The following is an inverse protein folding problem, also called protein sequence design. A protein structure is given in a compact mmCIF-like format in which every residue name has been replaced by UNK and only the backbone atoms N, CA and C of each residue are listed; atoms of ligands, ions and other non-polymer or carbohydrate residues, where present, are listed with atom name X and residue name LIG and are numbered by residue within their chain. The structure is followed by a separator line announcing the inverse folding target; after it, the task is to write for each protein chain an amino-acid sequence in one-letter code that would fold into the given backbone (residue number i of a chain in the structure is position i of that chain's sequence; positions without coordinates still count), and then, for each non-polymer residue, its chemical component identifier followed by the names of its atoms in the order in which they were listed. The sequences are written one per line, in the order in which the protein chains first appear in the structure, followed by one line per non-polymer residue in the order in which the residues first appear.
data_IF_773704758207
#
_entry.id   IF_773704758207
#
_cell.length_a   1.000
_cell.length_b   1.000
_cell.length_c   1.000
_cell.angle_alpha   90.00
_cell.angle_beta   90.00
_cell.angle_gamma   90.00
#
_symmetry.space_group_name_H-M   'P 1'
#
loop_
_entity.id
_entity.type
_entity.pdbx_description
1 polymer ?
#
# COMPACT_ATOMS: atom_id res chain seq x y z
N UNK A 1 7.48 10.42 -10.61
CA UNK A 1 6.60 9.60 -10.56
C UNK A 1 5.61 10.41 -9.81
N UNK A 2 4.51 9.67 -8.93
CA UNK A 2 3.07 10.94 -8.39
C UNK A 2 4.17 11.32 -6.60
N UNK A 3 4.93 10.08 -6.07
CA UNK A 3 5.38 9.58 -4.99
C UNK A 3 6.41 10.87 -5.06
N UNK A 4 7.08 11.32 -6.03
CA UNK A 4 8.26 12.50 -6.11
C UNK A 4 7.80 13.98 -5.35
N UNK A 5 6.33 13.87 -5.76
CA UNK A 5 5.79 15.44 -5.31
C UNK A 5 5.37 15.17 -4.05
N UNK A 6 4.35 14.09 -3.59
CA UNK A 6 4.23 13.48 -2.32
C UNK A 6 5.35 13.67 -1.31
N UNK A 7 6.18 13.07 -1.30
CA UNK A 7 7.58 12.95 -0.54
C UNK A 7 7.83 14.63 0.00
N UNK A 8 8.20 15.49 -0.94
CA UNK A 8 8.18 16.68 -0.02
C UNK A 8 7.02 17.29 0.53
N UNK A 9 6.02 16.93 0.73
CA UNK A 9 5.04 17.24 1.75
C UNK A 9 5.32 17.25 3.29
N UNK A 10 4.94 18.03 4.04
CA UNK A 10 4.79 17.86 5.53
C UNK A 10 4.10 16.52 6.08
N UNK A 11 4.75 16.08 7.15
CA UNK A 11 4.46 14.68 7.50
C UNK A 11 3.12 15.12 7.27
N UNK A 12 1.83 16.19 8.37
CA UNK A 12 0.66 16.18 8.47
C UNK A 12 -0.08 16.35 7.42
N UNK A 13 0.49 17.06 6.14
CA UNK A 13 0.02 16.94 4.72
C UNK A 13 -0.09 15.87 4.42
N UNK A 14 1.04 15.10 4.65
CA UNK A 14 1.49 13.87 3.69
C UNK A 14 0.55 12.64 4.51
N UNK A 15 0.37 12.43 5.88
CA UNK A 15 -0.58 12.28 6.36
C UNK A 15 -2.18 12.13 6.07
N UNK A 16 -2.39 13.64 5.85
CA UNK A 16 -4.03 13.83 5.30
C UNK A 16 -4.08 13.14 3.84
N UNK A 17 -2.87 13.51 3.36
CA UNK A 17 -3.44 12.72 1.34
C UNK A 17 -2.90 11.80 1.49
N UNK A 18 -2.15 10.41 2.31
CA UNK A 18 -1.67 9.30 2.23
C UNK A 18 -2.51 8.35 3.45
N UNK A 19 -2.99 8.87 4.28
CA UNK A 19 -3.81 8.51 5.58
C UNK A 19 -3.06 7.26 6.60
N UNK A 20 -1.62 7.42 5.94
CA UNK A 20 -0.63 6.64 7.12
C UNK A 20 -0.08 7.57 7.24
N UNK A 21 1.32 7.43 8.79
CA UNK A 21 2.29 8.31 9.07
C UNK A 21 3.45 7.74 7.95
N UNK A 22 4.64 8.48 7.76
CA UNK A 22 5.58 8.27 6.43
C UNK A 22 6.36 7.33 7.54
N UNK A 23 6.53 7.28 8.57
CA UNK A 23 6.90 6.09 8.90
C UNK A 23 6.63 4.79 9.02
N UNK A 24 4.64 4.82 9.33
CA UNK A 24 4.43 3.53 8.47
C UNK A 24 4.48 3.45 6.96
N UNK A 25 4.46 4.59 6.06
CA UNK A 25 4.18 3.88 4.72
C UNK A 25 5.66 3.49 4.41
N UNK A 26 6.56 4.26 4.64
CA UNK A 26 8.40 2.88 4.75
C UNK A 26 8.19 2.20 5.18
N UNK A 27 7.42 1.76 6.13
CA UNK A 27 7.99 0.18 6.84
C UNK A 27 6.99 -0.93 5.60
N UNK A 28 5.80 -0.50 5.76
CA UNK A 28 5.02 -0.77 3.51
C UNK A 28 5.90 -1.10 2.93
N UNK A 29 6.57 0.30 2.46
CA UNK A 29 7.50 -0.29 1.28
C UNK A 29 8.51 -1.33 1.15
N UNK A 30 9.45 -1.15 2.77
CA UNK A 30 10.04 -2.17 2.31
C UNK A 30 9.61 -3.04 2.66
N UNK A 31 8.56 -4.07 3.49
CA UNK A 31 8.12 -5.22 3.21
C UNK A 31 8.10 -5.29 1.73
N UNK A 32 7.23 -4.58 0.73
CA UNK A 32 6.70 -4.66 -0.28
C UNK A 32 8.03 -4.70 -1.22
N UNK A 33 9.42 -4.42 -0.82
CA UNK A 33 10.64 -4.45 -1.13
C UNK A 33 10.96 -5.96 -1.24
N UNK A 34 11.19 -6.33 -0.18
CA UNK A 34 11.53 -7.96 0.19
C UNK A 34 10.53 -8.69 -0.57
N UNK A 35 9.47 -8.39 -0.82
CA UNK A 35 8.50 -9.49 -1.44
C UNK A 35 8.89 -9.44 -2.80
N UNK A 36 8.82 -8.40 -3.27
CA UNK A 36 9.51 -7.67 -5.27
C UNK A 36 10.40 -8.79 -4.95
N UNK A 37 11.96 -8.28 -4.21
CA UNK A 37 13.12 -9.44 -4.57
C UNK A 37 12.84 -11.01 -4.66
N UNK A 38 12.05 -11.28 -3.54
CA UNK A 38 11.44 -12.87 -3.60
C UNK A 38 10.89 -13.19 -4.67
N UNK A 39 10.01 -12.79 -5.39
CA UNK A 39 9.64 -12.34 -6.51
C UNK A 39 9.99 -13.00 -7.84
N UNK A 40 11.17 -11.65 -7.90
CA UNK A 40 12.16 -11.62 -8.86
C UNK A 40 13.07 -12.48 -9.17
N UNK A 41 13.92 -13.36 -8.03
CA UNK A 41 14.27 -14.27 -8.00
C UNK A 41 13.48 -15.50 -8.87
N UNK A 42 12.24 -15.29 -8.72
CA UNK A 42 11.13 -16.72 -9.21
C UNK A 42 10.83 -16.07 -10.68
N UNK A 43 11.59 -15.23 -11.18
CA UNK A 43 11.20 -14.74 -12.70
C UNK A 43 10.48 -13.96 -12.49
N UNK A 44 10.00 -13.21 -11.61
CA UNK A 44 8.59 -12.42 -11.55
C UNK A 44 9.06 -10.94 -12.52
N UNK A 45 7.30 -10.90 -13.37
CA UNK A 45 7.59 -9.54 -14.10
C UNK A 45 7.97 -8.12 -13.38
N UNK A 46 8.43 -7.10 -14.07
CA UNK A 46 8.91 -6.17 -13.31
C UNK A 46 7.45 -4.92 -13.85
N UNK A 47 7.28 -4.50 -12.65
CA UNK A 47 6.78 -3.29 -13.12
C UNK A 47 6.70 -2.41 -13.27
N UNK A 48 5.59 -1.26 -13.68
CA UNK A 48 5.76 0.03 -14.81
C UNK A 48 6.19 0.59 -13.60
N UNK A 49 5.46 1.02 -12.09
CA UNK A 49 5.54 2.25 -11.04
C UNK A 49 6.34 1.38 -10.97
N UNK A 50 6.99 2.01 -9.59
CA UNK A 50 7.92 2.29 -8.47
C UNK A 50 6.99 1.50 -7.30
N UNK A 51 7.25 0.66 -6.23
CA UNK A 51 6.77 0.18 -4.93
C UNK A 51 5.89 0.94 -4.50
N UNK A 52 6.06 2.26 -4.33
CA UNK A 52 6.39 3.61 -3.73
C UNK A 52 4.25 4.18 -4.49
N UNK A 53 4.49 4.40 -5.48
CA UNK A 53 3.29 4.61 -6.69
C UNK A 53 2.89 3.61 -6.38
N UNK A 54 3.06 2.08 -6.50
CA UNK A 54 1.47 1.28 -6.67
C UNK A 54 0.97 1.20 -5.31
N UNK A 55 2.30 1.56 -4.18
CA UNK A 55 1.51 1.75 -2.21
C UNK A 55 0.43 3.01 -2.38
N UNK A 56 1.14 4.00 -2.80
CA UNK A 56 0.01 5.12 -2.73
C UNK A 56 -1.42 4.90 -3.79
N UNK A 57 -1.16 3.82 -4.91
CA UNK A 57 -2.28 3.48 -5.39
C UNK A 57 -3.16 2.84 -4.78
N UNK A 58 -3.15 2.02 -3.95
CA UNK A 58 -3.77 0.92 -3.43
C UNK A 58 -4.29 1.48 -2.25
N UNK A 59 -3.59 2.90 -1.34
CA UNK A 59 -4.18 3.60 -0.50
C UNK A 59 -5.10 4.86 -0.88
N UNK A 60 -5.46 5.37 -2.03
CA UNK A 60 -6.23 6.05 -2.40
C UNK A 60 -7.48 5.26 -3.00
N UNK A 61 -7.60 4.00 -3.70
CA UNK A 61 -8.23 2.93 -3.44
C UNK A 61 -9.04 2.88 -2.63
N UNK A 62 -8.35 2.47 -1.27
CA UNK A 62 -9.17 2.13 0.14
C UNK A 62 -10.00 3.30 0.21
N UNK A 63 -9.17 4.42 0.46
CA UNK A 63 -9.71 5.95 1.16
C UNK A 63 -11.27 6.10 0.31
N UNK A 64 -10.87 6.21 -0.90
CA UNK A 64 -11.57 7.41 -1.69
C UNK A 64 -12.19 6.16 -2.57
N UNK A 65 -12.45 4.69 -2.39
CA UNK A 65 -13.24 3.76 -3.25
C UNK A 65 -13.30 4.07 -4.87
N UNK A 66 -12.69 4.71 -5.08
CA UNK A 66 -12.90 4.97 -6.76
C UNK A 66 -12.46 3.52 -7.90
N UNK A 67 -12.93 3.89 -8.83
CA UNK A 67 -13.08 2.09 -9.54
C UNK A 67 -11.61 2.22 -10.23
N UNK A 68 -11.35 0.91 -10.30
CA UNK A 68 -10.02 0.95 -11.09
C UNK A 68 -9.88 1.69 -12.12
N UNK A 69 -10.95 1.93 -13.09
CA UNK A 69 -10.44 2.43 -14.27
C UNK A 69 -10.21 3.88 -13.80
N UNK A 70 -10.56 4.81 -13.18
CA UNK A 70 -10.51 6.15 -12.73
C UNK A 70 -8.61 6.12 -11.83
N UNK A 71 -8.34 5.05 -10.77
CA UNK A 71 -7.33 4.82 -10.63
C UNK A 71 -6.02 4.70 -11.56
N UNK A 72 -6.50 3.99 -12.52
CA UNK A 72 -5.83 3.59 -13.75
C UNK A 72 -5.53 4.72 -14.67
N UNK A 73 -6.32 5.15 -14.84
CA UNK A 73 -6.00 6.65 -15.86
C UNK A 73 -5.23 7.32 -14.85
N UNK A 74 -5.45 7.64 -13.66
CA UNK A 74 -4.28 8.88 -13.27
C UNK A 74 -2.96 8.51 -12.54
N UNK A 75 -2.73 6.95 -12.75
CA UNK A 75 -1.50 6.44 -12.67
C UNK A 75 -1.23 6.11 -14.21
N UNK A 76 -1.95 6.10 -15.45
CA UNK A 76 -1.05 5.52 -16.28
C UNK A 76 -1.21 4.22 -16.75
N UNK A 77 -1.86 3.47 -16.40
CA UNK A 77 -1.53 2.41 -16.46
C UNK A 77 -2.90 1.46 -16.80
N UNK A 78 -3.11 0.28 -17.29
CA UNK A 78 -4.50 -0.38 -17.30
C UNK A 78 -5.07 -0.89 -16.58
N UNK A 79 -6.16 -1.00 -16.07
CA UNK A 79 -7.16 -1.41 -15.23
C UNK A 79 -6.98 -2.53 -14.83
N UNK A 80 -6.64 -3.47 -15.58
CA UNK A 80 -6.12 -4.78 -14.61
C UNK A 80 -4.78 -4.73 -14.13
N UNK A 81 -4.23 -4.05 -15.03
CA UNK A 81 -2.88 -3.91 -13.90
C UNK A 81 -3.02 -2.78 -12.54
N UNK A 82 -3.90 -1.87 -12.39
CA UNK A 82 -4.13 -1.58 -11.16
C UNK A 82 -4.71 -2.31 -10.10
N UNK A 83 -5.66 -3.20 -10.62
CA UNK A 83 -6.75 -4.41 -10.09
C UNK A 83 -4.94 -5.39 -8.93
N UNK A 84 -4.48 -5.40 -10.23
CA UNK A 84 -3.26 -6.75 -9.59
C UNK A 84 -2.08 -6.08 -8.68
N UNK A 85 -2.00 -4.97 -9.03
CA UNK A 85 -1.03 -3.83 -8.02
C UNK A 85 -1.70 -3.89 -6.57
N UNK A 86 -3.07 -3.46 -6.71
CA UNK A 86 -3.91 -2.89 -5.76
C UNK A 86 -3.80 -4.38 -4.88
N UNK A 87 -4.35 -5.66 -5.61
CA UNK A 87 -4.58 -6.71 -4.70
C UNK A 87 -3.35 -7.43 -3.85
N UNK A 88 -2.00 -7.54 -5.33
CA UNK A 88 -0.75 -7.94 -4.46
C UNK A 88 -0.38 -7.25 -3.62
N UNK A 89 -0.76 -5.73 -3.14
CA UNK A 89 -0.52 -4.95 -2.19
C UNK A 89 -1.20 -5.46 -0.78
N UNK A 90 -2.23 -5.73 -1.20
CA UNK A 90 -3.24 -5.71 0.37
C UNK A 90 -2.95 -7.32 0.65
N UNK A 91 -2.74 -8.51 -0.33
CA UNK A 91 -2.53 -10.18 0.07
C UNK A 91 -0.94 -9.59 0.96
N UNK A 92 0.09 -8.97 0.63
CA UNK A 92 1.36 -9.03 0.72
C UNK A 92 1.60 -8.25 2.39
N UNK A 93 0.84 -7.31 2.41
CA UNK A 93 0.84 -6.29 3.66
C UNK A 93 -0.12 -6.96 4.84
N UNK A 94 -1.10 -7.94 4.61
CA UNK A 94 -2.18 -8.29 5.25
C UNK A 94 -1.35 -9.49 5.73
N UNK A 95 -0.96 -10.38 5.17
CA UNK A 95 0.12 -11.81 5.84
C UNK A 95 1.32 -11.25 6.54
N UNK A 96 1.31 -10.11 6.62
CA UNK A 96 2.48 -9.51 7.16
C UNK A 96 2.36 -9.28 8.60
N UNK A 97 3.33 -10.19 9.47
CA UNK A 97 3.01 -9.74 11.28
C UNK A 97 2.47 -8.55 11.59
N UNK A 98 3.18 -7.75 11.44
CA UNK A 98 3.04 -6.01 11.86
C UNK A 98 1.85 -5.39 11.62
N UNK A 99 1.13 -5.80 10.33
CA UNK A 99 -0.15 -5.46 9.81
C UNK A 99 -1.02 -6.47 10.25
N UNK A 100 -0.86 -7.22 10.38
CA UNK A 100 -1.99 -8.49 10.69
C UNK A 100 -2.51 -8.51 12.06
N UNK A 101 -3.70 -8.04 11.82
CA UNK A 101 -4.85 -8.10 13.28
C UNK A 101 -4.60 -8.75 14.55
N UNK A 102 -4.73 -8.70 15.48
CA UNK A 102 -4.69 -9.42 16.40
C UNK A 102 -5.81 -10.13 16.56
N UNK A 103 -5.87 -11.94 16.79
CA UNK A 103 -7.27 -12.86 17.02
C UNK A 103 -8.45 -11.79 17.70
N UNK A 104 -9.39 -12.08 17.37
CA UNK A 104 -10.49 -11.27 17.96
C UNK A 104 -10.62 -11.05 19.31
N UNK A 105 -10.17 -12.54 20.04
CA UNK A 105 -10.02 -12.40 21.71
C UNK A 105 -9.02 -11.82 22.01
N UNK A 106 -8.24 -11.37 21.57
CA UNK A 106 -6.78 -10.55 21.90
C UNK A 106 -7.40 -9.20 21.90
N UNK A 107 -7.78 -8.87 20.73
CA UNK A 107 -9.07 -7.19 20.48
C UNK A 107 -9.72 -7.00 21.37
N UNK A 108 -10.72 -8.31 21.93
CA UNK A 108 -11.83 -7.85 22.86
C UNK A 108 -10.93 -7.64 24.35
N UNK A 109 -9.85 -7.70 24.46
CA UNK A 109 -9.03 -7.37 26.16
C UNK A 109 -8.70 -6.21 26.06
N UNK A 110 -7.99 -5.52 24.91
CA UNK A 110 -7.88 -4.05 24.32
C UNK A 110 -9.31 -2.91 24.97
N UNK A 111 -10.43 -3.51 24.52
CA UNK A 111 -11.58 -3.09 24.80
C UNK A 111 -12.12 -3.05 26.51
N UNK A 112 -11.57 -3.88 27.37
CA UNK A 112 -12.30 -4.04 28.50
C UNK A 112 -10.87 -3.23 29.55
N UNK A 113 -9.89 -2.76 28.92
CA UNK A 113 -8.97 -2.17 29.95
C UNK A 113 -9.07 -0.38 29.74
N UNK A 114 -9.99 0.07 30.08
CA UNK A 114 -10.39 1.54 30.01
C UNK A 114 -10.45 1.86 31.32
#
# INVERSE_FOLDING_TARGET
MKFDKIEKLDDERFRRLTGVKRTTFNKMVQILQEADKAKKIKGGRKYKLSLEDMLLMALEYMREYRTYFHISQSYGVSESSAYKAVKWIEDTLIKHPDFALPGRKELLKSDTEI
#
